data_IF_452272592930
#
_entry.id   IF_452272592930
#
_cell.length_a   1.000
_cell.length_b   1.000
_cell.length_c   1.000
_cell.angle_alpha   90.00
_cell.angle_beta   90.00
_cell.angle_gamma   90.00
#
_symmetry.space_group_name_H-M   'P 1'
#
loop_
_entity.id
_entity.type
_entity.pdbx_description
1 polymer ?
#
# COMPACT_ATOMS: atom_id res chain seq x y z
N UNK A 1 17.88 -11.93 -39.94
CA UNK A 1 18.44 -13.01 -38.90
C UNK A 1 17.62 -13.00 -37.95
N UNK A 2 16.80 -14.50 -38.48
CA UNK A 2 15.22 -14.87 -37.96
C UNK A 2 15.73 -16.05 -36.66
N UNK A 3 15.24 -15.79 -35.67
CA UNK A 3 15.27 -16.92 -34.44
C UNK A 3 14.28 -17.88 -34.73
N UNK A 4 13.91 -19.03 -35.01
CA UNK A 4 13.12 -19.94 -35.15
C UNK A 4 12.86 -20.20 -33.71
N UNK A 5 11.33 -20.11 -33.38
CA UNK A 5 11.16 -20.58 -32.15
C UNK A 5 10.85 -21.96 -31.86
N UNK A 6 11.17 -22.36 -30.86
CA UNK A 6 11.11 -24.33 -30.64
C UNK A 6 9.57 -24.71 -30.12
N UNK A 7 9.36 -25.89 -31.56
CA UNK A 7 7.91 -26.78 -31.17
C UNK A 7 9.09 -27.84 -30.46
N UNK A 8 8.18 -27.71 -29.13
CA UNK A 8 8.13 -29.38 -28.35
C UNK A 8 6.88 -29.74 -29.04
N UNK A 9 7.31 -31.00 -29.23
CA UNK A 9 6.31 -32.06 -29.40
C UNK A 9 6.22 -32.67 -27.75
N UNK A 10 5.08 -32.77 -26.91
CA UNK A 10 5.12 -33.39 -26.00
C UNK A 10 4.35 -34.52 -25.78
N UNK A 11 4.83 -35.75 -25.97
CA UNK A 11 4.39 -36.74 -25.55
C UNK A 11 3.59 -36.80 -24.49
N UNK A 12 1.96 -37.33 -24.00
CA UNK A 12 1.30 -37.61 -23.17
C UNK A 12 2.15 -38.89 -22.31
N UNK A 13 2.46 -38.61 -21.35
CA UNK A 13 2.94 -39.92 -20.45
C UNK A 13 2.52 -39.50 -18.93
N UNK A 14 1.43 -40.62 -18.72
CA UNK A 14 0.49 -40.72 -17.62
C UNK A 14 1.53 -41.38 -16.36
N UNK A 15 1.19 -40.33 -15.64
CA UNK A 15 1.55 -40.63 -14.14
C UNK A 15 3.71 -40.10 -13.84
N UNK A 16 3.41 -39.11 -13.04
CA UNK A 16 4.10 -38.68 -11.94
C UNK A 16 4.29 -37.35 -11.98
N UNK A 17 3.75 -37.07 -9.96
CA UNK A 17 3.20 -35.97 -9.60
C UNK A 17 5.07 -35.45 -9.56
N UNK A 18 5.42 -34.84 -11.18
CA UNK A 18 6.47 -33.71 -10.18
C UNK A 18 5.85 -32.84 -9.59
N UNK A 19 6.11 -32.64 -7.98
CA UNK A 19 6.20 -31.52 -7.16
C UNK A 19 6.72 -30.11 -7.76
N UNK A 20 6.16 -29.24 -8.50
CA UNK A 20 6.71 -28.44 -9.09
C UNK A 20 7.49 -27.45 -7.54
N UNK A 21 8.55 -27.74 -7.59
CA UNK A 21 9.60 -26.85 -6.53
C UNK A 21 9.49 -25.46 -7.28
N UNK A 22 9.10 -24.78 -7.27
CA UNK A 22 9.27 -23.43 -7.95
C UNK A 22 9.50 -22.88 -6.39
N UNK A 23 10.83 -22.16 -6.67
CA UNK A 23 11.41 -21.40 -5.08
C UNK A 23 9.97 -20.80 -5.25
N UNK A 24 9.38 -20.92 -3.88
CA UNK A 24 8.97 -19.53 -3.34
C UNK A 24 9.92 -18.46 -3.49
N UNK A 25 9.87 -17.43 -4.70
CA UNK A 25 10.81 -16.65 -4.86
C UNK A 25 10.60 -14.89 -3.48
N UNK A 26 10.99 -15.57 -2.62
CA UNK A 26 11.08 -14.28 -1.38
C UNK A 26 10.64 -13.33 -2.25
N UNK A 27 9.99 -12.66 -2.62
CA UNK A 27 9.90 -11.54 -3.13
C UNK A 27 10.27 -10.32 -1.62
N UNK A 28 11.61 -10.29 -1.28
CA UNK A 28 11.93 -9.16 -0.40
C UNK A 28 10.97 -7.72 -0.39
N UNK A 29 10.42 -8.28 0.85
CA UNK A 29 9.29 -6.51 0.68
C UNK A 29 9.90 -5.64 0.26
N UNK A 30 9.34 -4.64 -1.08
CA UNK A 30 10.33 -3.83 -1.36
C UNK A 30 9.92 -2.30 -0.11
N UNK A 31 9.02 -2.77 0.50
CA UNK A 31 8.67 -1.63 1.62
C UNK A 31 8.89 -1.80 2.99
N UNK A 32 9.38 -1.03 3.50
CA UNK A 32 9.24 -1.43 5.39
C UNK A 32 8.05 -1.72 6.05
N UNK A 33 6.71 -1.26 5.52
CA UNK A 33 5.75 -1.90 5.54
C UNK A 33 4.62 -0.70 4.41
N UNK A 34 3.13 -1.93 4.06
CA UNK A 34 2.49 -1.77 3.27
C UNK A 34 1.04 -0.98 3.75
N UNK A 35 1.30 -1.35 5.07
CA UNK A 35 -0.01 -0.38 5.79
C UNK A 35 0.08 0.14 6.74
N UNK A 36 -0.53 1.25 7.56
CA UNK A 36 -0.25 2.10 8.93
C UNK A 36 -1.78 2.45 9.02
N UNK A 37 -2.26 1.78 10.21
CA UNK A 37 -3.47 1.98 11.22
C UNK A 37 -3.49 2.61 12.56
N UNK A 38 -3.78 4.09 12.68
CA UNK A 38 -4.02 4.19 14.06
C UNK A 38 -5.45 3.52 14.71
N UNK A 39 -5.15 3.43 15.99
CA UNK A 39 -5.87 3.18 16.78
C UNK A 39 -6.70 4.25 17.45
N UNK A 40 -7.69 4.43 17.72
CA UNK A 40 -8.51 5.36 18.85
C UNK A 40 -8.13 6.39 18.60
N UNK A 41 -8.40 7.25 18.11
CA UNK A 41 -7.94 8.57 17.13
C UNK A 41 -9.68 9.61 17.32
N UNK A 42 -8.92 10.52 18.01
CA UNK A 42 -10.00 11.74 17.84
C UNK A 42 -10.96 12.19 16.90
N UNK A 43 -11.87 12.59 16.66
CA UNK A 43 -12.81 13.48 15.42
C UNK A 43 -11.37 14.55 15.52
N UNK A 44 -11.45 15.45 14.29
CA UNK A 44 -10.73 16.53 13.57
C UNK A 44 -8.80 16.34 13.96
N UNK A 45 -8.56 15.32 14.60
CA UNK A 45 -6.84 14.82 14.57
C UNK A 45 -6.30 14.80 13.47
N UNK A 46 -4.85 15.06 13.39
CA UNK A 46 -4.15 14.80 12.39
C UNK A 46 -3.10 13.68 12.53
N UNK A 47 -3.09 12.48 11.99
CA UNK A 47 -2.05 11.71 12.25
C UNK A 47 -0.70 11.75 10.83
N UNK A 48 0.42 11.60 11.76
CA UNK A 48 1.39 11.64 10.43
C UNK A 48 1.91 10.29 10.53
N UNK A 49 2.57 9.97 8.80
CA UNK A 49 2.42 8.35 8.72
C UNK A 49 3.90 8.82 7.64
N UNK A 50 4.22 7.75 7.68
CA UNK A 50 5.86 7.48 6.70
C UNK A 50 5.96 6.49 6.32
N UNK A 51 6.08 5.88 5.00
CA UNK A 51 6.48 4.70 4.33
C UNK A 51 8.11 4.76 3.70
N UNK A 52 8.79 3.99 3.93
CA UNK A 52 10.54 3.82 3.54
C UNK A 52 10.24 2.44 2.55
N UNK A 53 10.51 3.26 0.99
CA UNK A 53 10.94 2.01 0.18
C UNK A 53 12.68 1.62 0.21
N UNK A 54 12.88 0.51 0.12
CA UNK A 54 14.05 -0.48 0.35
C UNK A 54 14.26 -0.92 -0.83
N UNK A 55 13.34 -0.90 -2.09
CA UNK A 55 13.78 -1.44 -3.48
C UNK A 55 14.96 -0.31 -4.08
N UNK A 56 15.21 -0.62 -5.53
CA UNK A 56 15.92 -0.33 -6.21
C UNK A 56 15.53 0.81 -7.31
N UNK A 57 13.82 1.27 -7.31
CA UNK A 57 13.61 1.72 -8.02
C UNK A 57 13.35 3.14 -7.46
N UNK A 58 13.80 4.23 -8.51
CA UNK A 58 13.17 5.53 -8.10
C UNK A 58 11.94 5.90 -7.91
N UNK A 59 11.63 6.85 -7.07
CA UNK A 59 9.96 7.03 -6.48
C UNK A 59 10.00 8.10 -7.74
N UNK A 60 8.69 8.50 -8.16
CA UNK A 60 8.42 9.57 -8.89
C UNK A 60 7.83 10.66 -8.39
N UNK A 61 6.20 10.00 -7.69
CA UNK A 61 5.65 10.86 -7.02
C UNK A 61 4.62 9.73 -5.94
N UNK A 62 3.89 10.65 -5.41
CA UNK A 62 2.63 9.87 -4.68
C UNK A 62 1.72 10.62 -4.14
N UNK A 63 0.39 9.81 -4.24
CA UNK A 63 -1.16 10.91 -4.23
C UNK A 63 -1.96 9.62 -3.40
N UNK A 64 -2.69 10.56 -2.57
CA UNK A 64 -3.64 10.49 -1.72
C UNK A 64 -4.69 9.95 -2.79
N UNK A 65 -5.76 9.25 -1.98
CA UNK A 65 -7.15 8.85 -2.76
C UNK A 65 -7.84 10.10 -2.33
N UNK A 66 -7.88 10.74 -1.03
CA UNK A 66 -8.42 12.11 -0.84
C UNK A 66 -7.76 13.23 -0.55
N UNK A 67 -8.52 14.62 -0.49
CA UNK A 67 -7.85 15.77 -0.10
C UNK A 67 -7.68 15.74 1.12
N UNK A 68 -8.42 15.10 2.27
CA UNK A 68 -8.23 15.25 3.44
C UNK A 68 -6.77 14.22 3.95
N UNK A 69 -6.26 13.53 3.42
CA UNK A 69 -4.98 13.37 3.53
C UNK A 69 -3.99 13.99 2.67
N UNK A 70 -2.74 14.18 3.55
CA UNK A 70 -1.81 15.30 2.27
C UNK A 70 -0.75 14.07 2.15
N UNK A 71 0.17 13.99 1.03
CA UNK A 71 1.30 12.99 0.72
C UNK A 71 2.28 13.97 0.36
N UNK A 72 3.47 13.59 0.48
CA UNK A 72 4.64 13.65 -0.05
C UNK A 72 5.91 12.83 -0.15
N UNK A 73 6.87 13.01 -1.14
CA UNK A 73 7.55 12.57 -1.44
C UNK A 73 9.25 12.76 -1.45
N UNK A 74 10.07 12.44 -0.48
CA UNK A 74 11.44 12.52 -0.54
C UNK A 74 12.47 11.67 -0.44
N UNK A 75 13.16 11.35 -1.66
CA UNK A 75 13.88 10.07 -1.79
C UNK A 75 13.35 8.83 -1.86
N UNK A 76 13.54 7.68 -1.17
CA UNK A 76 13.01 6.78 -0.75
C UNK A 76 11.56 7.00 0.00
N UNK A 77 11.40 8.02 0.37
CA UNK A 77 10.03 8.46 1.84
C UNK A 77 8.61 8.96 0.91
N UNK A 78 7.77 8.08 1.02
CA UNK A 78 6.57 8.80 1.03
C UNK A 78 5.99 8.88 2.81
N UNK A 79 5.98 10.26 2.71
CA UNK A 79 5.30 10.67 4.28
C UNK A 79 3.93 11.59 3.95
N UNK A 80 3.11 11.65 4.89
CA UNK A 80 2.10 12.81 5.00
C UNK A 80 1.32 12.59 6.42
N UNK A 81 0.34 13.47 6.29
CA UNK A 81 -0.67 13.37 7.26
C UNK A 81 -2.21 13.48 6.76
N UNK A 82 -2.44 12.26 7.63
CA UNK A 82 -3.98 11.37 7.40
C UNK A 82 -5.28 12.87 8.66
N UNK A 83 -6.03 13.40 7.95
CA UNK A 83 -6.81 14.11 8.89
C UNK A 83 -7.87 13.30 9.31
N UNK A 84 -8.33 13.18 10.39
CA UNK A 84 -10.19 12.88 10.61
C UNK A 84 -10.98 14.39 10.41
N UNK A 85 -12.02 13.84 9.48
CA UNK A 85 -12.45 15.29 9.74
C UNK A 85 -13.08 15.42 11.12
N UNK A 86 -13.60 16.88 11.73
CA UNK A 86 -14.64 16.79 12.50
C UNK A 86 -15.78 16.11 12.92
N UNK A 87 -16.19 16.17 11.62
CA UNK A 87 -17.66 15.94 11.62
C UNK A 87 -17.93 14.52 11.05
N UNK A 88 -18.04 13.66 12.62
CA UNK A 88 -18.63 12.55 12.86
C UNK A 88 -20.07 11.92 13.06
N UNK A 89 -20.36 13.32 13.05
CA UNK A 89 -22.09 13.56 13.68
C UNK A 89 -23.12 12.28 13.07
N UNK A 90 -23.07 11.62 11.86
CA UNK A 90 -24.10 11.10 10.51
C UNK A 90 -23.18 9.64 10.48
N UNK A 91 -22.24 8.82 11.44
CA UNK A 91 -21.67 7.93 12.02
C UNK A 91 -22.34 7.19 12.45
N UNK A 92 -23.18 5.91 12.45
CA UNK A 92 -23.92 5.68 13.37
C UNK A 92 -22.31 4.36 14.23
N UNK A 93 -22.77 4.77 15.70
CA UNK A 93 -21.61 4.20 16.62
C UNK A 93 -20.74 4.79 17.04
N UNK A 94 -19.92 4.42 18.47
CA UNK A 94 -19.15 5.06 19.15
C UNK A 94 -17.69 5.02 18.17
N UNK A 95 -17.86 4.39 17.24
CA UNK A 95 -16.11 4.11 16.67
C UNK A 95 -16.41 4.26 15.13
N UNK A 96 -15.27 4.63 14.37
CA UNK A 96 -15.65 4.46 12.61
C UNK A 96 -14.29 3.82 12.41
N UNK A 97 -13.87 2.95 10.78
CA UNK A 97 -12.62 2.67 10.68
C UNK A 97 -12.38 3.70 9.45
N UNK A 98 -11.51 4.33 9.33
CA UNK A 98 -11.15 5.52 8.02
C UNK A 98 -10.09 4.47 7.38
N UNK A 99 -10.21 4.92 5.77
CA UNK A 99 -9.10 3.83 5.13
C UNK A 99 -8.85 4.72 3.78
N UNK A 100 -7.61 5.20 3.51
CA UNK A 100 -7.02 5.83 2.49
C UNK A 100 -6.03 5.01 2.03
N UNK A 101 -6.16 5.03 0.26
CA UNK A 101 -5.03 4.36 -0.12
C UNK A 101 -3.53 5.61 -1.10
N UNK A 102 -2.39 5.63 -0.83
CA UNK A 102 -1.56 6.17 -1.21
C UNK A 102 -0.99 5.51 -2.93
N UNK A 103 -1.36 5.85 -3.94
CA UNK A 103 -0.90 5.43 -5.09
C UNK A 103 0.41 6.13 -5.64
N UNK A 104 1.66 5.45 -5.35
CA UNK A 104 2.66 5.61 -5.31
C UNK A 104 3.74 5.23 -6.87
N UNK A 105 3.71 6.17 -7.68
CA UNK A 105 4.37 6.58 -9.17
C UNK A 105 5.67 6.16 -9.10
N UNK A 106 6.57 5.37 -9.48
CA UNK A 106 7.89 4.84 -10.07
C UNK A 106 7.99 5.54 -11.29
N UNK A 107 9.68 5.93 -11.38
CA UNK A 107 10.09 6.42 -12.51
C UNK A 107 10.24 5.56 -13.91
N UNK A 108 10.15 4.54 -13.67
CA UNK A 108 9.45 3.62 -14.77
C UNK A 108 8.16 3.42 -15.16
N UNK A 109 7.28 4.31 -14.55
CA UNK A 109 5.72 4.53 -14.43
C UNK A 109 4.92 3.23 -13.99
N UNK A 110 5.63 2.22 -13.23
CA UNK A 110 4.94 1.09 -12.41
C UNK A 110 4.09 1.86 -11.09
N UNK A 111 3.61 1.25 -10.47
CA UNK A 111 2.33 1.88 -9.33
C UNK A 111 2.71 1.08 -8.67
N UNK A 112 2.60 1.06 -7.29
CA UNK A 112 1.95 0.59 -6.01
C UNK A 112 1.29 1.34 -5.83
N UNK A 113 0.39 0.05 -4.19
CA UNK A 113 -0.61 1.17 -3.62
C UNK A 113 -0.08 0.95 -1.86
N UNK A 114 -0.10 1.81 -1.19
CA UNK A 114 0.13 1.98 0.09
C UNK A 114 -1.66 2.58 1.12
N UNK A 115 -1.86 1.43 2.00
CA UNK A 115 -2.55 2.22 3.11
C UNK A 115 -2.73 2.70 4.21
N UNK A 116 -3.27 4.06 4.61
CA UNK A 116 -2.97 4.32 5.84
C UNK A 116 -4.69 4.82 6.33
N UNK A 117 -4.22 4.20 7.24
CA UNK A 117 -5.99 3.86 8.55
C UNK A 117 -6.11 4.61 9.23
N UNK A 118 -7.06 4.60 9.70
CA UNK A 118 -7.20 5.18 11.48
C UNK A 118 -8.58 4.57 11.84
N UNK A 119 -8.60 3.76 12.97
CA UNK A 119 -9.99 3.78 14.02
C UNK A 119 -10.25 4.75 14.75
N UNK A 120 -11.41 5.66 14.21
CA UNK A 120 -11.89 7.08 14.86
C UNK A 120 -12.54 6.78 16.57
N UNK A 121 -12.56 7.04 17.47
CA UNK A 121 -13.31 7.21 18.50
C UNK A 121 -14.36 8.38 19.14
N UNK A 122 -15.17 8.75 18.70
CA UNK A 122 -16.05 9.52 18.77
C UNK A 122 -15.82 10.31 20.57
N UNK A 123 -15.75 9.74 20.98
CA UNK A 123 -15.48 9.69 22.79
C UNK A 123 -14.40 10.49 23.36
N UNK A 124 -13.13 10.31 21.98
CA UNK A 124 -12.10 11.10 22.56
C UNK A 124 -12.20 12.48 22.01
N UNK A 125 -11.37 13.64 22.81
CA UNK A 125 -11.27 15.30 22.15
C UNK A 125 -9.61 14.94 21.98
N UNK A 126 -9.82 15.87 21.14
CA UNK A 126 -8.30 16.48 20.74
C UNK A 126 -7.70 17.64 22.33
N UNK A 127 -6.76 17.45 22.79
CA UNK A 127 -6.23 17.72 23.31
C UNK A 127 -5.60 19.03 23.37
#
# INVERSE_FOLDING_TARGET
MTILKPIINAVPNKGNSVVDITPLQHQEAEWNRTGISFTNVAPGSKQEYSFTYLGKKTLKSAAASCSCTSTVTKGNIVSGVLTIDKNFSGIKGQTANVSKTITVTFTDNTQQVLTVGATVNKLLKIQ
#
